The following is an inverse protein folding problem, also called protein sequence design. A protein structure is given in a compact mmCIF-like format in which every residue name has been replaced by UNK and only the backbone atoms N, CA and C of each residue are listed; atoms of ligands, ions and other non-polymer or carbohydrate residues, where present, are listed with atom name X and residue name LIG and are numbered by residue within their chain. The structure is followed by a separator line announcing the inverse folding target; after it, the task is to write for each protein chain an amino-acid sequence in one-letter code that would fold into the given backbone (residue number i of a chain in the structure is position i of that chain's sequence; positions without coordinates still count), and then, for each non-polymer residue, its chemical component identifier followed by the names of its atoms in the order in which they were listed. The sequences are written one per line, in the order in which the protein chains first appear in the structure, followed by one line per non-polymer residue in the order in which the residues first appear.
data_IF_389573928085
#
_entry.id   IF_389573928085
#
_cell.length_a   1.000
_cell.length_b   1.000
_cell.length_c   1.000
_cell.angle_alpha   90.00
_cell.angle_beta   90.00
_cell.angle_gamma   90.00
#
_symmetry.space_group_name_H-M   'P 1'
#
loop_
_entity.id
_entity.type
_entity.pdbx_description
1 polymer ?
#
# COMPACT_ATOMS: atom_id res chain seq x y z
N UNK A 1 9.01 30.18 -7.79
CA UNK A 1 8.28 30.10 -6.43
C UNK A 1 7.01 28.80 -6.78
N UNK A 2 7.38 27.88 -7.10
CA UNK A 2 6.54 26.58 -7.06
C UNK A 2 6.86 25.09 -7.27
N UNK A 3 7.98 25.24 -6.88
CA UNK A 3 8.40 23.66 -6.69
C UNK A 3 7.48 22.88 -5.19
N UNK A 4 7.47 23.69 -3.99
CA UNK A 4 6.89 23.20 -2.92
C UNK A 4 5.76 22.78 -2.99
N UNK A 5 5.19 23.50 -4.06
CA UNK A 5 3.48 23.10 -4.49
C UNK A 5 3.59 21.46 -4.96
N UNK A 6 4.32 21.42 -5.74
CA UNK A 6 4.66 20.25 -7.07
C UNK A 6 5.13 19.06 -6.29
N UNK A 7 5.58 19.31 -5.28
CA UNK A 7 6.43 17.74 -3.95
C UNK A 7 5.32 17.37 -4.13
N UNK A 8 3.91 18.38 -3.59
CA UNK A 8 2.84 17.29 -3.06
C UNK A 8 2.66 16.18 -3.32
N UNK A 9 2.56 16.29 -5.07
CA UNK A 9 2.07 15.74 -6.17
C UNK A 9 2.75 14.02 -6.91
N UNK A 10 4.16 14.57 -6.37
CA UNK A 10 4.92 13.63 -6.19
C UNK A 10 4.88 12.65 -5.24
N UNK A 11 4.60 13.05 -3.84
CA UNK A 11 4.63 12.16 -2.94
C UNK A 11 3.24 11.49 -2.98
N UNK A 12 2.08 12.62 -3.36
CA UNK A 12 1.35 11.15 -3.70
C UNK A 12 1.06 10.44 -4.80
N UNK A 13 1.59 10.63 -5.98
CA UNK A 13 1.74 9.78 -6.96
C UNK A 13 2.65 8.27 -6.67
N UNK A 14 4.02 8.83 -5.61
CA UNK A 14 4.42 7.51 -4.87
C UNK A 14 3.80 6.80 -4.07
N UNK A 15 2.53 7.17 -3.46
CA UNK A 15 1.77 6.45 -2.80
C UNK A 15 0.86 5.86 -2.97
N UNK A 16 0.37 6.35 -4.68
CA UNK A 16 -0.46 5.68 -5.37
C UNK A 16 0.53 4.66 -5.96
N UNK A 17 1.74 4.22 -6.75
CA UNK A 17 2.27 3.36 -6.77
C UNK A 17 2.86 2.37 -5.84
N UNK A 18 3.30 2.90 -4.59
CA UNK A 18 4.24 1.93 -3.65
C UNK A 18 3.27 1.43 -2.81
N UNK A 19 1.98 2.26 -2.17
CA UNK A 19 1.33 2.10 -0.75
C UNK A 19 -0.08 1.33 -1.51
N UNK A 20 -0.80 1.90 -2.65
CA UNK A 20 -2.05 1.45 -3.23
C UNK A 20 -1.69 0.40 -4.09
N UNK A 21 -0.32 0.39 -4.51
CA UNK A 21 -0.32 -0.48 -5.81
C UNK A 21 -0.94 -0.57 -7.30
N UNK A 22 -1.00 0.42 -7.73
CA UNK A 22 -1.48 1.25 -9.02
C UNK A 22 -0.50 0.55 -10.08
N UNK A 23 0.31 0.07 -10.22
CA UNK A 23 1.07 -0.47 -11.55
C UNK A 23 1.20 -1.79 -10.75
N UNK A 24 0.41 -2.86 -10.09
CA UNK A 24 0.63 -4.12 -10.05
C UNK A 24 -0.95 -4.74 -9.98
N UNK A 25 -1.43 -4.76 -10.92
CA UNK A 25 -2.95 -5.11 -11.19
C UNK A 25 -2.41 -5.85 -12.41
N UNK A 26 -3.57 -7.06 -12.36
CA UNK A 26 -3.53 -8.26 -13.20
C UNK A 26 -4.81 -7.73 -14.42
N UNK A 27 -5.37 -7.11 -14.52
CA UNK A 27 -6.40 -6.21 -14.88
C UNK A 27 -6.03 -6.42 -16.71
N UNK A 28 -7.09 -7.01 -17.32
CA UNK A 28 -7.38 -6.80 -18.99
C UNK A 28 -8.11 -6.52 -19.41
N UNK A 29 -9.11 -5.61 -19.37
CA UNK A 29 -9.88 -5.31 -20.15
C UNK A 29 -10.28 -3.57 -19.28
N UNK A 30 -10.31 -2.38 -20.48
CA UNK A 30 -10.45 -1.39 -19.87
C UNK A 30 -11.11 -0.68 -18.84
N UNK A 31 -12.60 -1.27 -19.04
CA UNK A 31 -13.15 -1.26 -17.59
C UNK A 31 -12.71 -1.60 -16.09
N UNK A 32 -11.88 -3.00 -16.46
CA UNK A 32 -11.25 -3.41 -15.12
C UNK A 32 -9.69 -2.48 -14.66
N UNK A 33 -9.64 -1.49 -15.95
CA UNK A 33 -8.15 -1.12 -15.72
C UNK A 33 -8.64 -0.17 -14.92
N UNK A 34 -9.74 0.68 -15.44
CA UNK A 34 -9.89 2.12 -14.86
C UNK A 34 -10.90 2.01 -13.32
N UNK A 35 -11.13 0.90 -12.81
CA UNK A 35 -11.74 0.70 -11.64
C UNK A 35 -11.04 0.18 -10.53
N UNK A 36 -9.70 0.17 -11.40
CA UNK A 36 -8.11 -0.22 -10.43
C UNK A 36 -8.01 0.83 -10.02
N UNK A 37 -7.86 1.64 -11.17
CA UNK A 37 -7.10 3.31 -10.88
C UNK A 37 -8.13 4.03 -10.10
N UNK A 38 -9.44 3.83 -10.07
CA UNK A 38 -9.94 4.61 -9.27
C UNK A 38 -9.87 4.42 -7.85
N UNK A 39 -9.89 2.75 -7.62
CA UNK A 39 -9.54 2.26 -6.43
C UNK A 39 -8.61 2.30 -5.55
N UNK A 40 -7.67 2.43 -6.60
CA UNK A 40 -6.41 3.06 -5.61
C UNK A 40 -5.74 4.46 -5.14
N UNK A 41 -7.28 5.23 -5.78
CA UNK A 41 -6.80 6.52 -5.49
C UNK A 41 -7.61 6.39 -4.14
N UNK A 42 -8.64 6.20 -4.16
CA UNK A 42 -9.56 5.70 -2.68
C UNK A 42 -8.67 5.54 -1.94
N UNK A 43 -7.74 4.20 -2.09
CA UNK A 43 -7.04 3.38 -0.82
C UNK A 43 -5.98 4.71 -0.69
N UNK A 44 -5.62 5.37 -1.58
CA UNK A 44 -4.40 6.45 -1.15
C UNK A 44 -4.55 7.41 -0.11
N UNK A 45 -6.43 7.86 -0.93
CA UNK A 45 -6.98 8.92 0.28
C UNK A 45 -7.16 8.28 1.90
N UNK A 46 -7.84 7.12 1.61
CA UNK A 46 -8.18 6.29 3.22
C UNK A 46 -6.69 6.31 3.94
N UNK A 47 -5.39 5.78 3.34
CA UNK A 47 -4.46 5.68 4.18
C UNK A 47 -3.79 7.33 4.53
N UNK A 48 -3.97 8.39 3.78
CA UNK A 48 -4.04 9.53 4.26
C UNK A 48 -4.69 10.23 5.36
N UNK A 49 -5.78 9.80 5.14
CA UNK A 49 -6.88 9.74 6.55
C UNK A 49 -6.33 8.95 7.69
N UNK A 50 -5.80 7.69 7.65
CA UNK A 50 -5.52 6.87 8.94
C UNK A 50 -3.98 7.43 9.35
N UNK A 51 -3.26 7.77 8.41
CA UNK A 51 -1.75 8.58 8.75
C UNK A 51 -2.46 10.08 10.09
N UNK A 52 -2.96 10.76 9.51
CA UNK A 52 -3.73 11.90 10.18
C UNK A 52 -4.23 11.39 11.52
N UNK A 53 -4.97 10.26 11.52
CA UNK A 53 -5.64 9.72 12.75
C UNK A 53 -4.49 9.23 13.54
N UNK A 54 -3.00 8.18 13.11
CA UNK A 54 -2.30 8.06 13.79
C UNK A 54 -0.91 8.33 13.87
N UNK A 55 -1.10 9.95 13.96
CA UNK A 55 -0.10 10.27 13.85
C UNK A 55 1.29 9.98 12.67
N UNK A 56 1.10 8.77 12.02
CA UNK A 56 2.30 7.97 11.01
C UNK A 56 2.15 8.13 9.67
N UNK A 57 3.07 8.52 9.13
CA UNK A 57 3.53 8.76 7.82
C UNK A 57 2.49 7.65 7.38
N UNK A 58 2.07 7.43 5.89
CA UNK A 58 1.35 6.46 5.18
C UNK A 58 2.50 5.13 4.99
N UNK A 59 3.57 5.23 4.45
CA UNK A 59 4.93 4.63 4.24
C UNK A 59 5.09 3.51 5.48
N UNK A 60 5.39 4.53 6.80
CA UNK A 60 5.22 4.07 7.62
C UNK A 60 4.23 2.86 8.00
N UNK A 61 3.06 3.10 8.24
CA UNK A 61 1.64 2.12 8.71
C UNK A 61 2.25 1.13 7.28
N UNK A 62 2.34 1.25 5.82
CA UNK A 62 2.68 0.05 5.48
C UNK A 62 3.08 -0.70 5.44
N UNK A 63 4.78 -0.31 5.58
CA UNK A 63 6.15 -1.16 6.29
C UNK A 63 5.80 -1.66 7.43
N UNK A 64 5.68 -1.47 8.47
CA UNK A 64 4.68 -1.82 9.53
C UNK A 64 3.42 -3.35 9.47
N UNK A 65 2.88 -3.32 8.70
CA UNK A 65 1.80 -4.32 8.34
C UNK A 65 2.13 -5.15 7.13
N UNK A 66 3.04 -4.79 6.70
CA UNK A 66 3.86 -5.86 6.00
C UNK A 66 4.76 -6.67 6.85
N UNK A 67 5.76 -5.72 7.49
CA UNK A 67 6.82 -6.82 8.74
C UNK A 67 5.26 -7.89 9.48
N UNK A 68 4.77 -7.37 10.16
CA UNK A 68 3.71 -8.20 10.36
C UNK A 68 3.33 -9.18 9.83
N UNK A 69 2.45 -9.03 8.88
CA UNK A 69 2.56 -10.19 8.38
C UNK A 69 3.05 -11.18 7.77
N UNK A 70 4.50 -10.64 7.31
CA UNK A 70 6.20 -11.91 7.60
C UNK A 70 5.90 -12.56 8.32
N UNK A 71 5.76 -11.56 9.80
CA UNK A 71 6.02 -12.30 10.79
C UNK A 71 5.03 -13.67 10.76
N UNK A 72 3.65 -13.09 11.23
CA UNK A 72 2.78 -13.99 11.33
C UNK A 72 2.58 -15.35 9.97
N UNK A 73 3.14 -14.97 8.70
CA UNK A 73 3.53 -16.23 7.47
C UNK A 73 4.68 -16.84 8.05
N UNK A 74 5.64 -16.41 8.70
CA UNK A 74 7.24 -17.29 8.84
C UNK A 74 6.65 -17.77 10.05
N UNK A 75 5.87 -17.54 11.19
CA UNK A 75 5.35 -18.39 11.87
C UNK A 75 4.47 -19.37 12.03
N UNK A 76 2.88 -19.49 10.94
CA UNK A 76 2.81 -20.21 10.30
C UNK A 76 4.09 -21.43 9.46
N UNK A 77 4.81 -20.74 9.28
CA UNK A 77 5.82 -21.97 8.16
C UNK A 77 6.09 -22.64 8.98
N UNK A 78 6.71 -22.34 10.26
CA UNK A 78 7.52 -23.15 11.42
C UNK A 78 6.72 -24.29 11.78
N UNK A 79 5.01 -23.73 12.17
CA UNK A 79 4.68 -25.12 12.44
C UNK A 79 4.32 -26.11 11.58
N UNK A 80 3.85 -25.49 10.22
CA UNK A 80 3.79 -26.60 9.34
C UNK A 80 5.17 -27.18 9.27
N UNK A 81 6.59 -26.95 9.44
CA UNK A 81 7.56 -27.81 9.41
C UNK A 81 7.69 -28.80 10.52
N UNK A 82 7.17 -28.04 11.66
CA UNK A 82 7.70 -29.01 13.17
C UNK A 82 6.41 -30.10 12.97
N UNK A 83 5.15 -29.93 12.34
CA UNK A 83 4.16 -30.63 11.90
C UNK A 83 4.77 -32.07 11.34
N UNK A 84 5.55 -31.97 9.98
CA UNK A 84 5.88 -32.73 8.86
C UNK A 84 6.99 -33.61 9.46
N UNK A 85 7.65 -33.19 10.46
CA UNK A 85 8.91 -34.24 11.42
C UNK A 85 8.61 -34.68 12.33
#
# INVERSE_FOLDING_TARGET
TTYKKRWAVEVFHKSLKSNASLAKSPTRTVRTQSNHVFMTICAAFKLECLSIKTQKNPFALCRKLLINASRAAYDQLQLLLAATA
#
